data_IF_782431926337
#
_entry.id   IF_782431926337
#
_cell.length_a   1.000
_cell.length_b   1.000
_cell.length_c   1.000
_cell.angle_alpha   90.00
_cell.angle_beta   90.00
_cell.angle_gamma   90.00
#
_symmetry.space_group_name_H-M   'P 1'
#
loop_
_entity.id
_entity.type
_entity.pdbx_description
1 polymer ?
#
# COMPACT_ATOMS: atom_id res chain seq x y z
N UNK A 1 -27.71 12.77 -30.75
CA UNK A 1 -26.87 13.14 -30.04
C UNK A 1 -26.07 13.08 -29.13
N UNK A 2 -27.49 14.22 -28.13
CA UNK A 2 -27.06 14.64 -26.67
C UNK A 2 -26.81 13.21 -26.10
N UNK A 3 -27.71 12.30 -25.91
CA UNK A 3 -27.91 10.77 -25.30
C UNK A 3 -26.67 10.07 -24.84
N UNK A 4 -25.88 9.82 -26.30
CA UNK A 4 -24.28 9.13 -26.08
C UNK A 4 -23.49 9.56 -25.15
N UNK A 5 -23.54 11.37 -24.96
CA UNK A 5 -22.24 11.98 -24.15
C UNK A 5 -23.17 12.18 -22.85
N UNK A 6 -24.67 12.08 -22.57
CA UNK A 6 -24.74 11.35 -21.62
C UNK A 6 -24.57 10.43 -20.78
N UNK A 7 -24.67 9.07 -21.38
CA UNK A 7 -24.23 7.94 -20.91
C UNK A 7 -22.71 7.84 -20.70
N UNK A 8 -21.72 8.29 -21.37
CA UNK A 8 -20.76 8.19 -21.43
C UNK A 8 -20.25 9.21 -19.98
N UNK A 9 -20.44 10.18 -19.83
CA UNK A 9 -20.17 10.82 -18.46
C UNK A 9 -21.27 10.60 -17.42
N UNK A 10 -21.77 9.99 -17.54
CA UNK A 10 -22.64 9.02 -16.58
C UNK A 10 -22.10 8.11 -16.03
N UNK A 11 -21.54 6.95 -16.92
CA UNK A 11 -20.27 5.78 -16.60
C UNK A 11 -19.01 6.56 -15.97
N UNK A 12 -18.43 7.58 -16.46
CA UNK A 12 -17.21 7.96 -15.99
C UNK A 12 -17.49 8.04 -14.48
N UNK A 13 -18.56 9.13 -14.31
CA UNK A 13 -19.14 9.28 -12.59
C UNK A 13 -19.14 8.32 -12.27
N UNK A 14 -19.81 6.92 -12.37
CA UNK A 14 -19.91 5.91 -12.17
C UNK A 14 -19.02 4.93 -11.31
N UNK A 15 -18.26 4.82 -12.48
CA UNK A 15 -16.30 4.27 -12.75
C UNK A 15 -16.20 4.98 -11.06
N UNK A 16 -15.63 5.98 -11.21
CA UNK A 16 -15.20 7.03 -10.03
C UNK A 16 -15.86 6.94 -8.97
N UNK A 17 -16.90 7.06 -8.88
CA UNK A 17 -17.27 6.48 -7.03
C UNK A 17 -16.87 4.85 -6.96
N UNK A 18 -17.38 4.16 -7.68
CA UNK A 18 -16.99 2.77 -7.79
C UNK A 18 -15.32 2.71 -7.13
N UNK A 19 -14.43 3.20 -8.35
CA UNK A 19 -12.93 3.30 -7.75
C UNK A 19 -12.47 3.76 -6.32
N UNK A 20 -13.72 4.72 -6.17
CA UNK A 20 -13.36 5.66 -4.75
C UNK A 20 -13.86 4.54 -3.61
N UNK A 21 -14.73 3.73 -3.35
CA UNK A 21 -15.58 2.83 -2.35
C UNK A 21 -14.74 2.01 -2.72
N UNK A 22 -13.73 1.63 -3.51
CA UNK A 22 -12.92 0.23 -3.98
C UNK A 22 -11.56 0.69 -2.80
N UNK A 23 -11.05 1.35 -3.31
CA UNK A 23 -9.65 2.12 -2.23
C UNK A 23 -10.09 1.95 -0.94
N UNK A 24 -11.19 3.15 -1.07
CA UNK A 24 -11.71 3.47 0.63
C UNK A 24 -11.25 1.95 1.65
N UNK A 25 -12.50 0.98 0.91
CA UNK A 25 -12.59 -0.52 1.39
C UNK A 25 -11.18 -1.04 1.99
N UNK A 26 -10.47 -0.99 0.58
CA UNK A 26 -9.00 -1.58 0.69
C UNK A 26 -8.52 -0.89 1.99
N UNK A 27 -8.41 0.61 2.23
CA UNK A 27 -7.74 1.50 2.81
C UNK A 27 -8.05 1.18 4.28
N UNK A 28 -9.34 1.25 4.50
CA UNK A 28 -9.92 0.13 5.93
C UNK A 28 -9.67 -0.83 6.01
N UNK A 29 -9.66 -1.78 5.30
CA UNK A 29 -8.56 -3.26 5.82
C UNK A 29 -7.40 -2.86 6.21
N UNK A 30 -6.46 -1.97 5.12
CA UNK A 30 -4.71 -2.00 5.73
C UNK A 30 -5.02 -0.90 7.06
N UNK A 31 -5.95 -0.15 7.14
CA UNK A 31 -5.88 0.48 8.72
C UNK A 31 -6.27 -0.04 9.66
N UNK A 32 -7.55 -1.43 9.44
CA UNK A 32 -8.41 -1.86 10.70
C UNK A 32 -7.08 -3.03 11.26
N UNK A 33 -6.33 -4.07 10.42
CA UNK A 33 -5.12 -4.76 10.39
C UNK A 33 -4.22 -4.08 11.57
N UNK A 34 -3.68 -3.24 10.64
CA UNK A 34 -2.09 -2.40 11.42
C UNK A 34 -2.78 -1.45 12.76
N UNK A 35 -3.99 -1.35 13.17
CA UNK A 35 -4.33 -0.37 13.95
C UNK A 35 -4.44 -1.39 15.32
N UNK A 36 -5.44 -2.53 15.29
CA UNK A 36 -5.11 -3.48 16.03
C UNK A 36 -4.21 -4.23 16.48
N UNK A 37 -3.23 -4.45 15.73
CA UNK A 37 -1.69 -5.30 15.77
C UNK A 37 -0.84 -4.62 16.49
N UNK A 38 -1.17 -2.66 16.21
CA UNK A 38 -0.63 -1.77 16.96
C UNK A 38 -1.07 -2.21 18.46
N UNK A 39 -2.23 -1.61 19.07
CA UNK A 39 -2.50 -1.85 20.09
C UNK A 39 -2.44 -2.99 21.15
N UNK A 40 -2.25 -4.23 20.27
CA UNK A 40 -2.06 -5.18 20.58
C UNK A 40 -0.50 -5.52 20.80
N UNK A 41 0.41 -5.24 20.16
CA UNK A 41 1.79 -5.08 20.39
C UNK A 41 2.09 -3.35 21.99
N UNK A 42 1.34 -2.48 22.07
CA UNK A 42 1.32 -1.50 23.12
C UNK A 42 0.47 -2.33 24.33
N UNK A 43 -0.22 -3.07 24.23
CA UNK A 43 -0.90 -3.52 25.23
C UNK A 43 0.42 -4.68 26.25
N UNK A 44 1.01 -5.45 24.78
CA UNK A 44 1.70 -6.31 25.75
C UNK A 44 3.02 -5.51 25.97
N UNK A 45 3.65 -4.24 25.34
CA UNK A 45 4.38 -3.44 26.13
C UNK A 45 4.11 -3.18 27.29
N UNK A 46 2.77 -2.66 27.61
CA UNK A 46 2.42 -1.79 28.85
C UNK A 46 2.09 -3.18 30.04
N UNK A 47 1.52 -3.99 29.45
CA UNK A 47 1.20 -4.97 30.74
C UNK A 47 2.35 -6.43 31.18
N UNK A 48 3.41 -6.41 30.08
CA UNK A 48 4.32 -7.27 30.34
C UNK A 48 5.78 -6.77 30.47
N UNK A 49 6.12 -6.18 29.00
CA UNK A 49 7.37 -5.65 28.77
C UNK A 49 7.80 -4.93 29.70
N UNK A 50 7.34 -3.74 30.22
CA UNK A 50 7.37 -2.57 30.83
C UNK A 50 7.92 -2.74 32.56
N UNK A 51 6.84 -3.66 33.05
CA UNK A 51 6.87 -4.03 34.29
C UNK A 51 8.53 -5.14 34.59
N UNK A 52 8.48 -6.17 33.67
CA UNK A 52 9.41 -6.99 33.81
C UNK A 52 10.78 -6.25 33.72
N UNK A 53 10.98 -5.57 32.88
CA UNK A 53 12.31 -4.98 32.10
C UNK A 53 12.95 -4.21 33.09
N UNK A 54 11.86 -3.38 33.76
CA UNK A 54 12.24 -1.68 33.88
C UNK A 54 12.91 -1.11 33.19
N UNK A 55 11.94 -1.12 31.86
CA UNK A 55 12.67 -0.52 30.88
C UNK A 55 12.37 1.12 30.80
N UNK A 56 12.90 2.16 30.87
CA UNK A 56 12.24 3.67 30.27
C UNK A 56 11.28 3.57 29.05
N UNK A 57 10.34 4.39 29.11
CA UNK A 57 9.23 4.46 27.87
C UNK A 57 9.99 4.39 26.32
N UNK A 58 10.87 5.02 26.75
CA UNK A 58 12.08 5.52 24.73
C UNK A 58 12.58 4.10 24.35
N UNK A 59 12.95 3.51 25.49
CA UNK A 59 13.81 2.23 25.42
C UNK A 59 12.59 0.96 24.88
N UNK A 60 11.55 0.99 25.47
CA UNK A 60 10.84 0.21 25.11
C UNK A 60 9.96 0.27 23.88
N UNK A 61 9.98 1.31 23.38
CA UNK A 61 9.45 2.07 22.07
C UNK A 61 10.55 1.24 20.83
N UNK A 62 12.08 1.54 21.56
CA UNK A 62 12.73 1.00 20.11
C UNK A 62 12.93 0.09 20.21
N UNK A 63 12.82 -0.82 20.64
CA UNK A 63 12.13 -2.32 20.99
C UNK A 63 11.30 -3.07 20.16
N UNK A 64 10.13 -2.21 20.32
CA UNK A 64 9.14 -2.52 19.58
C UNK A 64 8.60 -2.05 18.26
N UNK A 65 9.84 -0.91 18.06
CA UNK A 65 10.06 -0.85 16.71
C UNK A 65 9.82 -1.61 15.49
N UNK A 66 10.85 -2.36 15.54
CA UNK A 66 10.71 -3.32 14.67
C UNK A 66 9.80 -4.72 14.09
N UNK A 67 8.92 -4.96 15.39
CA UNK A 67 7.97 -5.77 15.35
C UNK A 67 6.82 -5.08 14.72
N UNK A 68 6.42 -4.09 15.14
CA UNK A 68 5.30 -2.87 14.20
C UNK A 68 5.71 -2.58 12.85
N UNK A 69 7.33 -2.64 12.40
CA UNK A 69 7.57 -2.41 11.05
C UNK A 69 7.54 -3.68 10.30
N UNK A 70 7.97 -4.56 10.77
CA UNK A 70 7.22 -5.99 9.85
C UNK A 70 6.35 -6.53 10.05
N UNK A 71 4.96 -6.32 11.15
CA UNK A 71 3.92 -6.67 10.76
C UNK A 71 3.50 -5.85 9.80
N UNK A 72 3.69 -4.27 9.87
CA UNK A 72 3.01 -3.24 8.39
C UNK A 72 3.22 -3.82 7.31
N UNK A 73 4.56 -4.22 7.03
CA UNK A 73 5.54 -4.81 6.02
C UNK A 73 4.47 -6.22 5.63
N UNK A 74 4.35 -7.04 6.34
CA UNK A 74 3.16 -8.12 6.27
C UNK A 74 1.88 -7.79 5.75
N UNK A 75 1.01 -6.99 6.18
CA UNK A 75 -0.05 -6.52 6.38
C UNK A 75 -0.38 -5.97 4.44
N UNK A 76 0.63 -4.92 4.29
CA UNK A 76 0.60 -4.18 3.51
C UNK A 76 0.80 -5.29 2.10
N UNK A 77 1.95 -6.48 2.01
CA UNK A 77 1.81 -7.45 1.50
C UNK A 77 0.69 -8.24 1.20
N UNK A 78 0.34 -8.71 2.76
CA UNK A 78 -0.98 -9.53 2.41
C UNK A 78 -2.14 -8.92 1.88
N UNK A 79 -2.11 -7.67 1.60
CA UNK A 79 -3.65 -6.62 1.14
C UNK A 79 -2.94 -6.91 -0.79
N UNK A 80 -1.63 -6.28 -1.17
CA UNK A 80 -1.07 -6.40 -2.10
C UNK A 80 -1.59 -7.61 -2.96
N UNK A 81 -1.19 -9.17 -2.22
CA UNK A 81 -1.26 -9.93 -2.72
C UNK A 81 -2.86 -10.66 -2.96
N UNK A 82 -3.75 -10.16 -2.09
CA UNK A 82 -4.74 -11.06 -1.45
C UNK A 82 -5.90 -10.15 -2.32
N UNK A 83 -5.65 -9.03 -2.95
CA UNK A 83 -6.92 -8.16 -4.04
C UNK A 83 -5.88 -8.23 -5.16
N UNK A 84 -5.06 -8.57 -4.87
CA UNK A 84 -3.85 -8.53 -6.57
C UNK A 84 -4.24 -6.74 -7.09
N UNK A 85 -3.66 -6.30 -6.17
CA UNK A 85 -3.40 -4.72 -6.36
C UNK A 85 -2.86 -4.52 -7.56
N UNK A 86 -2.86 -3.71 -8.49
CA UNK A 86 -2.47 -3.65 -9.97
C UNK A 86 -1.17 -2.87 -9.55
N UNK A 87 0.24 -3.56 -10.02
CA UNK A 87 1.58 -2.49 -9.84
C UNK A 87 1.57 -1.11 -10.42
N UNK A 88 0.51 -0.41 -9.94
CA UNK A 88 1.38 1.02 -9.87
C UNK A 88 1.15 1.96 -8.73
N UNK A 89 1.87 2.71 -9.39
CA UNK A 89 2.74 3.52 -8.13
C UNK A 89 1.57 4.28 -7.51
N UNK A 90 0.87 5.19 -8.20
CA UNK A 90 -0.23 6.02 -7.68
C UNK A 90 -1.31 5.55 -7.12
N UNK A 91 -1.59 4.06 -6.90
CA UNK A 91 -2.88 3.61 -6.39
C UNK A 91 -2.47 3.16 -5.50
N UNK A 92 -1.32 2.80 -4.97
CA UNK A 92 -0.74 1.85 -3.78
C UNK A 92 -0.40 2.92 -2.71
N UNK A 93 -0.19 4.34 -3.31
CA UNK A 93 0.33 5.24 -2.73
C UNK A 93 -1.04 5.75 -1.95
N UNK A 94 -2.20 6.24 -2.67
CA UNK A 94 -3.75 6.80 -2.04
C UNK A 94 -4.20 5.73 -1.48
N UNK A 95 -3.97 4.52 -1.25
CA UNK A 95 -4.40 3.22 -0.68
C UNK A 95 -3.45 3.31 0.84
N UNK A 96 -2.19 3.48 0.71
CA UNK A 96 -1.37 4.02 2.21
C UNK A 96 -1.81 5.49 2.49
N UNK A 97 -2.22 6.57 1.67
CA UNK A 97 -2.38 7.97 2.47
C UNK A 97 -4.27 7.77 3.12
N UNK A 98 -4.94 7.10 2.20
CA UNK A 98 -6.14 7.26 2.87
C UNK A 98 -6.45 6.18 3.92
N UNK A 99 -5.70 5.39 4.25
CA UNK A 99 -5.15 4.38 5.77
C UNK A 99 -4.36 5.34 6.58
N UNK A 100 -3.77 6.16 5.88
CA UNK A 100 -2.79 7.45 7.41
C UNK A 100 -3.84 8.04 7.70
N UNK A 101 -5.00 8.80 7.11
CA UNK A 101 -5.92 9.69 6.89
C UNK A 101 -6.65 9.32 8.31
N UNK A 102 -7.23 7.80 8.14
CA UNK A 102 -8.09 7.20 9.50
C UNK A 102 -7.10 6.71 10.29
N UNK A 103 -5.84 6.42 10.33
CA UNK A 103 -4.82 6.81 11.83
C UNK A 103 -4.53 7.87 12.22
N UNK A 104 -4.89 8.65 11.53
CA UNK A 104 -5.07 10.32 12.15
C UNK A 104 -5.87 10.81 13.06
N UNK A 105 -7.54 10.09 11.91
CA UNK A 105 -8.55 10.61 12.96
C UNK A 105 -8.43 9.71 14.10
N UNK A 106 -7.96 8.08 13.76
CA UNK A 106 -7.99 7.02 15.51
C UNK A 106 -7.25 8.06 16.25
N UNK A 107 -6.29 8.26 16.08
CA UNK A 107 -5.33 9.04 16.88
C UNK A 107 -6.14 10.49 17.47
N UNK A 108 -6.77 10.90 16.85
CA UNK A 108 -7.36 12.54 17.40
C UNK A 108 -8.15 11.55 18.76
N UNK A 109 -9.50 10.93 17.93
CA UNK A 109 -10.29 10.41 19.05
C UNK A 109 -9.90 9.70 19.85
N UNK A 110 -8.89 8.56 19.81
CA UNK A 110 -7.93 8.20 21.13
C UNK A 110 -7.69 9.04 22.21
N UNK A 111 -6.66 10.06 21.64
CA UNK A 111 -6.51 10.70 22.43
C UNK A 111 -7.15 12.10 22.70
N UNK A 112 -8.31 12.55 22.27
CA UNK A 112 -9.11 13.03 23.08
C UNK A 112 -10.04 11.98 24.40
N UNK A 113 -10.26 10.85 24.03
CA UNK A 113 -10.89 10.23 25.10
C UNK A 113 -9.91 9.90 26.61
N UNK A 114 -8.68 9.68 25.90
CA UNK A 114 -7.48 9.23 27.32
C UNK A 114 -7.46 10.44 27.62
N UNK A 115 -7.59 12.09 27.17
CA UNK A 115 -7.36 13.24 27.70
C UNK A 115 -8.66 13.49 28.72
N UNK A 116 -9.37 12.78 28.61
CA UNK A 116 -10.71 13.46 29.04
C UNK A 116 -10.90 12.71 30.53
N UNK A 117 -10.30 11.24 30.16
CA UNK A 117 -9.92 10.22 31.16
C UNK A 117 -8.96 10.35 32.31
N UNK A 118 -7.94 12.03 31.48
CA UNK A 118 -6.51 12.22 32.48
C UNK A 118 -5.59 11.24 32.80
N UNK A 119 -5.38 10.07 31.48
CA UNK A 119 -4.41 8.82 31.84
C UNK A 119 -3.37 9.47 30.94
N UNK A 120 -3.44 10.33 30.16
CA UNK A 120 -1.77 11.09 29.35
C UNK A 120 -2.43 12.62 29.02
N UNK A 121 -1.01 12.61 28.86
CA UNK A 121 -0.48 14.62 28.28
C UNK A 121 -0.27 14.11 26.56
N UNK A 122 -0.48 14.44 25.77
CA UNK A 122 -0.47 14.84 24.87
C UNK A 122 1.13 14.48 24.29
N UNK A 123 1.58 13.74 23.58
CA UNK A 123 2.91 13.62 23.34
C UNK A 123 3.81 15.28 22.81
N UNK A 124 2.92 15.47 21.60
CA UNK A 124 3.63 16.75 20.97
C UNK A 124 3.52 18.19 22.18
N UNK A 125 2.89 17.94 22.97
CA UNK A 125 2.80 18.79 24.68
C UNK A 125 4.30 18.81 25.14
N UNK A 126 4.57 17.34 25.43
CA UNK A 126 5.48 16.95 26.39
C UNK A 126 6.90 16.92 26.02
N UNK A 127 7.14 16.21 24.53
CA UNK A 127 8.34 15.84 23.82
C UNK A 127 8.57 16.15 22.39
N UNK A 128 8.99 17.28 21.64
CA UNK A 128 9.51 17.85 20.40
C UNK A 128 10.05 16.37 19.58
N UNK A 129 10.44 15.87 20.51
CA UNK A 129 11.43 14.47 19.33
C UNK A 129 10.90 13.58 19.62
N UNK A 130 9.88 12.86 20.52
CA UNK A 130 8.72 12.02 20.15
C UNK A 130 7.68 12.41 19.16
N UNK A 131 7.40 13.62 19.18
CA UNK A 131 6.54 13.91 17.92
C UNK A 131 6.80 13.76 16.85
N UNK A 132 8.25 13.90 16.63
CA UNK A 132 9.16 14.17 15.28
C UNK A 132 9.55 12.57 14.47
N UNK A 133 9.74 11.90 15.70
CA UNK A 133 9.37 9.94 15.71
C UNK A 133 8.27 9.66 15.46
N UNK A 134 7.25 10.29 15.90
CA UNK A 134 5.66 9.49 15.56
C UNK A 134 4.91 9.95 13.79
N UNK A 135 5.30 10.99 13.74
CA UNK A 135 5.39 11.89 12.35
C UNK A 135 5.93 10.85 11.68
N UNK A 136 7.40 10.49 11.98
CA UNK A 136 9.00 9.36 10.84
C UNK A 136 7.75 8.57 11.06
N UNK A 137 7.10 7.79 11.89
CA UNK A 137 6.57 6.44 11.91
C UNK A 137 5.51 6.75 10.82
N UNK A 138 4.39 7.56 10.86
CA UNK A 138 2.57 7.39 10.00
C UNK A 138 3.76 7.70 8.42
N UNK A 139 4.99 8.75 8.30
CA UNK A 139 5.40 8.28 7.20
C UNK A 139 5.08 7.72 6.73
N UNK A 140 6.76 6.39 7.44
CA UNK A 140 6.55 5.04 6.77
C UNK A 140 5.68 4.38 6.74
N UNK A 141 4.64 4.60 7.40
CA UNK A 141 3.54 3.50 7.36
C UNK A 141 2.67 4.23 6.10
N UNK A 142 2.23 5.11 5.85
CA UNK A 142 1.32 5.35 4.68
C UNK A 142 2.40 5.40 2.85
N UNK A 143 4.03 5.46 3.39
CA UNK A 143 4.69 4.51 2.39
C UNK A 143 4.84 3.43 1.58
N UNK A 144 4.92 2.44 2.77
CA UNK A 144 4.78 1.35 2.70
C UNK A 144 4.70 0.15 1.75
N UNK A 145 2.83 0.79 1.25
CA UNK A 145 2.30 -0.51 0.28
C UNK A 145 3.41 0.74 -1.26
N UNK A 146 3.74 1.22 -1.47
CA UNK A 146 4.94 2.01 -2.29
C UNK A 146 6.22 1.32 -2.27
N UNK A 147 6.52 1.32 -0.99
CA UNK A 147 8.12 1.15 -0.42
C UNK A 147 8.08 -0.46 -1.47
N UNK A 148 7.18 -1.46 -1.15
CA UNK A 148 7.22 -2.67 -1.30
C UNK A 148 7.29 -2.56 -3.03
N UNK A 149 6.54 -2.31 -3.59
CA UNK A 149 6.62 -2.10 -5.29
C UNK A 149 8.23 -1.75 -5.21
N UNK A 150 8.94 -1.25 -4.68
CA UNK A 150 10.20 -0.79 -4.72
C UNK A 150 11.33 -1.86 -4.89
N UNK A 151 11.12 -2.42 -4.02
CA UNK A 151 11.79 -4.13 -3.93
C UNK A 151 11.19 -5.15 -4.60
N UNK A 152 9.94 -5.39 -4.70
CA UNK A 152 9.64 -6.08 -6.11
C UNK A 152 9.89 -5.75 -7.79
N UNK A 153 10.41 -4.59 -7.89
CA UNK A 153 11.17 -4.24 -9.01
C UNK A 153 12.13 -4.34 -9.27
N UNK A 154 13.31 -4.32 -7.89
CA UNK A 154 14.57 -4.67 -7.55
C UNK A 154 14.62 -6.07 -7.56
N UNK A 155 14.03 -6.84 -6.89
CA UNK A 155 14.27 -8.21 -7.26
C UNK A 155 13.54 -8.70 -8.13
N UNK A 156 12.84 -7.87 -9.28
CA UNK A 156 12.42 -9.02 -10.29
C UNK A 156 13.46 -8.64 -11.92
N UNK A 157 15.02 -7.97 -11.32
CA UNK A 157 16.32 -7.73 -12.02
C UNK A 157 16.91 -9.07 -11.59
N UNK A 158 16.53 -9.74 -10.57
CA UNK A 158 17.71 -11.00 -9.79
C UNK A 158 16.83 -12.25 -9.99
N UNK A 159 15.43 -12.78 -10.26
CA UNK A 159 14.52 -13.33 -9.69
C UNK A 159 13.91 -13.69 -11.34
N UNK A 160 14.60 -14.12 -11.68
CA UNK A 160 14.72 -14.39 -13.43
C UNK A 160 14.71 -16.18 -13.01
N UNK A 161 14.63 -16.59 -12.32
CA UNK A 161 15.03 -18.23 -11.99
C UNK A 161 13.67 -18.83 -10.83
N UNK A 162 12.29 -18.11 -11.38
CA UNK A 162 11.57 -19.62 -10.45
C UNK A 162 10.43 -20.23 -11.93
N UNK A 163 10.76 -20.69 -12.32
CA UNK A 163 9.99 -21.51 -13.51
C UNK A 163 8.83 -21.99 -12.70
N UNK A 164 7.81 -21.45 -12.99
CA UNK A 164 6.01 -22.19 -13.06
C UNK A 164 5.39 -21.28 -13.19
N UNK A 165 4.26 -21.63 -14.54
CA UNK A 165 2.73 -21.04 -15.00
C UNK A 165 2.04 -20.32 -15.53
N UNK A 166 2.78 -20.33 -17.09
CA UNK A 166 2.04 -20.20 -18.14
C UNK A 166 2.01 -18.90 -18.43
N UNK A 167 2.29 -18.19 -19.89
CA UNK A 167 2.07 -17.24 -20.75
C UNK A 167 2.55 -15.94 -20.53
N UNK A 168 3.63 -16.12 -20.73
CA UNK A 168 4.47 -15.00 -21.83
C UNK A 168 4.21 -15.48 -23.29
N UNK A 169 2.88 -14.88 -23.80
CA UNK A 169 2.71 -14.70 -25.18
C UNK A 169 2.43 -12.78 -25.40
N UNK A 170 3.06 -12.61 -25.67
CA UNK A 170 3.48 -11.21 -26.78
C UNK A 170 2.32 -11.19 -27.89
N UNK A 171 1.29 -10.39 -27.29
CA UNK A 171 0.41 -9.83 -28.17
C UNK A 171 0.55 -9.51 -29.72
N UNK A 172 1.88 -9.67 -29.65
CA UNK A 172 2.36 -9.58 -31.41
C UNK A 172 2.42 -10.50 -31.79
N UNK A 173 2.39 -11.68 -31.44
CA UNK A 173 2.97 -13.31 -31.87
C UNK A 173 1.35 -13.40 -32.54
N UNK A 174 0.28 -13.25 -31.61
CA UNK A 174 -0.83 -13.43 -31.76
C UNK A 174 -1.62 -13.59 -33.11
N UNK A 175 -1.56 -12.51 -33.94
CA UNK A 175 -1.71 -12.75 -35.30
C UNK A 175 -0.89 -13.37 -36.44
N UNK A 176 -2.22 -14.09 -37.20
CA UNK A 176 -1.48 -15.02 -38.25
C UNK A 176 -1.51 -14.21 -39.37
N UNK A 177 0.12 -14.30 -39.49
CA UNK A 177 1.08 -13.44 -40.78
C UNK A 177 -0.40 -14.38 -41.86
N UNK A 178 -1.17 -14.23 -42.27
CA UNK A 178 -1.29 -15.01 -43.32
C UNK A 178 -0.75 -14.95 -44.70
N UNK A 179 0.29 -16.33 -44.66
CA UNK A 179 1.18 -16.56 -45.70
C UNK A 179 0.70 -15.71 -46.73
N UNK A 180 1.47 -14.84 -48.08
CA UNK A 180 0.82 -14.43 -49.21
C UNK A 180 2.49 -15.14 -49.80
N UNK A 181 2.29 -16.40 -49.88
CA UNK A 181 3.50 -16.65 -50.80
C UNK A 181 3.37 -16.78 -52.25
N UNK A 182 4.55 -16.46 -53.02
CA UNK A 182 4.88 -16.92 -54.49
C UNK A 182 4.08 -15.71 -55.45
N UNK A 183 5.03 -14.77 -55.78
CA UNK A 183 5.81 -14.85 -57.08
C UNK A 183 6.61 -13.41 -57.50
N UNK A 184 7.80 -13.71 -57.77
CA UNK A 184 8.88 -13.73 -58.39
C UNK A 184 8.07 -13.94 -60.02
N UNK A 185 8.67 -12.78 -61.26
CA UNK A 185 9.81 -12.91 -61.60
C UNK A 185 10.58 -11.77 -62.03
N UNK A 186 11.81 -11.49 -62.20
CA UNK A 186 13.03 -11.16 -63.08
C UNK A 186 12.62 -9.23 -63.77
N UNK A 187 13.70 -8.84 -63.20
CA UNK A 187 15.01 -8.51 -64.23
C UNK A 187 14.42 -7.53 -65.08
N UNK A 188 14.98 -6.29 -64.99
CA UNK A 188 16.02 -5.42 -65.87
C UNK A 188 15.77 -3.90 -65.24
N UNK A 189 16.60 -3.29 -64.88
CA UNK A 189 16.76 -1.49 -64.87
C UNK A 189 17.97 -1.48 -65.90
N UNK A 190 17.33 -0.77 -67.14
CA UNK A 190 18.44 0.03 -67.98
C UNK A 190 17.88 1.59 -67.97
N UNK A 191 18.11 1.88 -67.72
CA UNK A 191 18.38 3.93 -67.95
C UNK A 191 20.28 4.29 -67.90
#
# INVERSE_FOLDING_TARGET
>A
MILFETTTSVFQILWDITLFLFITRLSFYYFILSYLSSLFITYLRLSRLQPISHLTQPQAELITLPAWLLLSTLFARYIIVWYEIPRVAGFRLVIGGVAGVFLILAELLGGVVVRERGWRVWIWETDMRAAVLGVGVLVAFVLMPWLLMGVERRGSGEAEETRHGHEKKSVVRAVPLIARNEKEPELKKNI
#
